data_IF_847060798931
#
_entry.id   IF_847060798931
#
_cell.length_a   1.000
_cell.length_b   1.000
_cell.length_c   1.000
_cell.angle_alpha   90.00
_cell.angle_beta   90.00
_cell.angle_gamma   90.00
#
_symmetry.space_group_name_H-M   'P 1'
#
loop_
_entity.id
_entity.type
_entity.pdbx_description
1 polymer ?
#
# COMPACT_ATOMS: atom_id res chain seq x y z
N UNK A 1 12.18 -5.98 -4.07
CA UNK A 1 11.50 -4.73 -4.72
C UNK A 1 10.79 -5.38 -6.08
N UNK A 2 11.61 -5.94 -7.37
CA UNK A 2 11.37 -6.40 -8.71
C UNK A 2 10.22 -7.55 -8.50
N UNK A 3 10.16 -8.29 -7.48
CA UNK A 3 9.48 -9.30 -6.97
C UNK A 3 8.04 -9.05 -6.58
N UNK A 4 8.20 -8.15 -6.15
CA UNK A 4 6.88 -7.32 -5.56
C UNK A 4 5.98 -6.75 -6.84
N UNK A 5 7.00 -5.45 -7.42
CA UNK A 5 6.03 -5.67 -8.63
C UNK A 5 5.30 -6.29 -9.55
N UNK A 6 6.32 -7.61 -9.48
CA UNK A 6 5.66 -8.26 -10.57
C UNK A 6 4.81 -9.06 -10.02
N UNK A 7 4.50 -8.93 -8.71
CA UNK A 7 3.07 -9.59 -7.65
C UNK A 7 2.25 -8.59 -8.17
N UNK A 8 2.54 -7.63 -8.36
CA UNK A 8 1.40 -6.55 -8.33
C UNK A 8 0.85 -5.94 -9.71
N UNK A 9 1.73 -6.53 -10.57
CA UNK A 9 1.62 -6.44 -12.14
C UNK A 9 0.67 -7.69 -12.66
N UNK A 10 1.02 -8.94 -12.24
CA UNK A 10 0.37 -10.01 -11.86
C UNK A 10 -1.41 -10.09 -11.38
N UNK A 11 -1.49 -8.96 -10.69
CA UNK A 11 -2.57 -8.92 -9.66
C UNK A 11 -3.43 -8.47 -10.31
N UNK A 12 -4.95 -9.22 -10.20
CA UNK A 12 -6.22 -8.27 -10.87
C UNK A 12 -6.43 -6.56 -9.76
N UNK A 13 -6.09 -6.55 -8.73
CA UNK A 13 -6.42 -5.44 -7.82
C UNK A 13 -6.01 -5.64 -6.48
N UNK A 14 -6.21 -5.00 -5.49
CA UNK A 14 -6.23 -4.78 -3.91
C UNK A 14 -6.86 -6.40 -4.11
N UNK A 15 -6.16 -6.98 -2.55
CA UNK A 15 -7.17 -8.08 -2.07
C UNK A 15 -8.30 -8.14 -1.67
N UNK A 16 -9.12 -9.31 -1.49
CA UNK A 16 -10.69 -9.21 -1.64
C UNK A 16 -10.76 -8.63 -0.30
N UNK A 17 -11.93 -7.97 -0.74
CA UNK A 17 -12.85 -6.60 0.57
C UNK A 17 -11.66 -5.80 1.15
N UNK A 18 -10.19 -5.52 0.23
CA UNK A 18 -9.80 -3.97 0.74
C UNK A 18 -10.36 -2.98 -0.11
N UNK A 19 -11.28 -2.18 0.07
CA UNK A 19 -11.59 -1.08 -0.60
C UNK A 19 -11.11 0.25 -1.51
N UNK A 20 -9.54 -0.26 -1.92
CA UNK A 20 -8.54 0.86 -1.98
C UNK A 20 -9.17 1.45 -3.42
N UNK A 21 -8.48 2.45 -3.44
CA UNK A 21 -9.06 3.22 -5.11
C UNK A 21 -7.82 3.60 -5.61
N UNK A 22 -6.58 3.43 -5.07
CA UNK A 22 -5.25 3.79 -5.88
C UNK A 22 -4.14 3.16 -5.11
N UNK A 23 -3.17 2.95 -5.34
CA UNK A 23 -1.68 2.15 -4.98
C UNK A 23 -0.68 2.84 -5.30
N UNK A 24 0.16 3.49 -4.70
CA UNK A 24 1.56 4.15 -5.16
C UNK A 24 2.92 3.35 -4.52
N UNK A 25 3.66 2.73 -5.04
CA UNK A 25 4.59 2.78 -4.56
C UNK A 25 6.32 3.18 -4.74
N UNK A 26 6.97 3.83 -3.46
CA UNK A 26 7.79 4.43 -3.75
C UNK A 26 9.21 3.29 -3.53
N UNK A 27 9.57 3.30 -3.88
CA UNK A 27 11.44 2.42 -3.40
C UNK A 27 12.70 3.57 -3.63
N UNK A 28 13.27 3.06 -2.84
CA UNK A 28 14.67 3.47 -2.52
C UNK A 28 15.84 2.32 -2.18
N UNK A 29 16.20 2.07 -3.68
CA UNK A 29 17.16 1.31 -3.77
C UNK A 29 18.85 1.38 -3.10
N UNK A 30 18.75 2.82 -2.70
CA UNK A 30 19.87 2.85 -1.43
C UNK A 30 20.25 2.45 -0.10
N UNK A 31 18.92 2.59 0.32
CA UNK A 31 18.49 2.53 1.45
C UNK A 31 17.51 1.13 1.81
N UNK A 32 17.28 0.37 0.66
CA UNK A 32 16.65 -0.78 0.88
C UNK A 32 15.19 -1.02 0.88
N UNK A 33 14.46 0.18 1.63
CA UNK A 33 13.31 0.42 1.77
C UNK A 33 12.49 0.81 0.79
N UNK A 34 11.10 0.64 1.46
CA UNK A 34 9.80 1.10 -0.08
C UNK A 34 8.66 1.51 0.80
N UNK A 35 8.18 2.47 0.46
CA UNK A 35 6.40 3.24 1.18
C UNK A 35 5.71 2.85 -0.28
N UNK A 36 4.62 2.31 0.66
CA UNK A 36 3.73 1.97 0.16
C UNK A 36 2.07 2.92 0.23
N UNK A 37 1.76 3.40 -0.65
CA UNK A 37 0.69 4.34 -0.29
C UNK A 37 -0.57 4.23 -0.64
N UNK A 38 -1.63 3.61 -0.04
CA UNK A 38 -3.15 3.54 -0.48
C UNK A 38 -3.69 4.41 -0.91
N UNK A 39 -4.84 4.65 -1.21
CA UNK A 39 -5.98 5.43 -1.80
C UNK A 39 -7.00 4.69 -0.85
N UNK A 40 -7.89 5.43 -0.34
CA UNK A 40 -9.57 5.12 -0.09
C UNK A 40 -10.65 6.60 -0.48
N UNK A 41 -11.91 6.03 -0.55
CA UNK A 41 -12.76 7.17 -0.87
C UNK A 41 -12.81 8.02 0.68
N UNK A 42 -12.91 6.89 1.96
CA UNK A 42 -13.20 7.66 2.84
C UNK A 42 -12.43 7.31 3.98
N UNK A 43 -12.59 7.53 5.11
CA UNK A 43 -11.98 7.00 6.60
C UNK A 43 -12.53 5.63 6.77
N UNK A 44 -13.70 5.47 6.72
CA UNK A 44 -14.28 4.08 6.80
C UNK A 44 -13.84 3.10 5.83
N UNK A 45 -13.32 3.31 5.08
CA UNK A 45 -12.94 1.95 3.78
C UNK A 45 -11.55 1.78 4.20
N UNK A 46 -10.33 2.87 4.41
CA UNK A 46 -9.00 3.02 5.22
C UNK A 46 -9.14 1.84 5.97
N UNK A 47 -9.97 2.11 7.52
CA UNK A 47 -10.21 1.90 8.24
C UNK A 47 -10.50 0.25 8.09
N UNK A 48 -11.19 0.31 7.14
CA UNK A 48 -11.61 -1.61 6.97
C UNK A 48 -10.72 -2.42 5.97
N UNK A 49 -9.96 -1.64 5.05
CA UNK A 49 -8.47 -2.17 4.53
C UNK A 49 -7.34 -2.36 5.81
N UNK A 50 -7.40 -1.40 6.51
CA UNK A 50 -6.33 -1.84 7.46
C UNK A 50 -6.69 -3.26 8.71
N UNK A 51 -7.65 -3.65 8.57
CA UNK A 51 -8.27 -4.51 9.30
C UNK A 51 -7.74 -5.44 8.86
N UNK A 52 -8.03 -6.05 7.65
CA UNK A 52 -7.42 -7.09 6.19
C UNK A 52 -5.85 -6.97 6.24
N UNK A 53 -5.44 -6.18 5.96
CA UNK A 53 -3.95 -6.43 6.55
C UNK A 53 -3.20 -6.45 7.33
N UNK A 54 -4.31 -6.50 8.57
CA UNK A 54 -3.52 -6.58 9.55
C UNK A 54 -3.48 -7.92 10.17
N UNK A 55 -5.09 -8.46 9.39
CA UNK A 55 -4.71 -9.91 9.53
C UNK A 55 -4.28 -10.74 8.79
N UNK A 56 -3.74 -10.42 7.57
CA UNK A 56 -2.86 -11.23 6.86
C UNK A 56 -1.69 -11.11 7.44
N UNK A 57 -0.67 -12.68 6.68
CA UNK A 57 0.28 -13.01 7.68
C UNK A 57 1.66 -12.43 7.05
N UNK A 58 2.35 -11.67 7.80
CA UNK A 58 3.68 -10.99 7.07
C UNK A 58 4.52 -11.77 6.44
N UNK A 59 4.53 -12.97 6.28
CA UNK A 59 5.40 -13.63 5.52
C UNK A 59 4.80 -13.86 4.20
N UNK A 60 3.65 -13.71 3.66
CA UNK A 60 3.16 -13.08 2.39
C UNK A 60 3.10 -11.86 2.17
N UNK A 61 3.90 -10.88 2.63
CA UNK A 61 4.51 -10.05 2.07
C UNK A 61 5.94 -9.83 1.86
N UNK A 62 6.55 -9.39 0.91
CA UNK A 62 7.89 -9.18 1.21
C UNK A 62 8.42 -7.98 1.72
N UNK A 63 9.63 -8.52 2.24
CA UNK A 63 9.98 -7.68 2.89
C UNK A 63 9.52 -7.37 4.65
N UNK A 64 10.27 -6.64 5.82
CA UNK A 64 9.88 -6.50 6.95
C UNK A 64 8.71 -5.05 7.13
N UNK A 65 7.39 -5.13 7.63
CA UNK A 65 7.02 -3.93 7.80
C UNK A 65 7.90 -3.13 9.20
N UNK A 66 8.13 -2.08 8.70
CA UNK A 66 8.78 -0.90 9.29
C UNK A 66 7.53 -0.27 10.26
N UNK A 67 6.77 0.29 9.62
CA UNK A 67 5.61 0.83 10.28
C UNK A 67 3.95 1.05 9.22
N UNK A 68 3.17 1.61 10.01
CA UNK A 68 1.63 1.34 9.12
C UNK A 68 1.10 2.60 9.91
N UNK A 69 0.93 4.00 9.08
CA UNK A 69 0.27 4.99 9.21
C UNK A 69 -0.94 5.24 8.11
N UNK A 70 -2.24 6.23 9.19
CA UNK A 70 -3.10 6.26 8.52
C UNK A 70 -3.15 7.57 8.76
N UNK A 71 -3.47 8.68 7.33
CA UNK A 71 -3.39 9.69 7.00
C UNK A 71 -4.22 10.55 6.06
N UNK A 72 -4.67 11.45 6.11
CA UNK A 72 -5.42 12.41 5.33
C UNK A 72 -4.98 13.05 3.86
N UNK A 73 -5.44 12.93 2.85
CA UNK A 73 -4.06 13.60 1.50
C UNK A 73 -4.99 14.90 1.64
N UNK A 74 -4.15 15.89 2.14
CA UNK A 74 -4.66 17.31 2.22
C UNK A 74 -4.67 18.12 1.28
N UNK A 75 -3.48 17.51 -0.14
CA UNK A 75 -2.45 18.24 -1.11
C UNK A 75 -1.92 17.30 -2.01
N UNK A 76 -2.53 17.02 -3.41
CA UNK A 76 -1.41 16.65 -4.46
C UNK A 76 -1.68 17.49 -5.41
N UNK A 77 0.20 17.65 -5.71
CA UNK A 77 0.00 18.47 -6.94
C UNK A 77 1.41 18.35 -7.72
N UNK A 78 0.74 17.75 -9.14
CA UNK A 78 2.50 17.88 -9.59
C UNK A 78 2.89 19.48 -10.13
N UNK A 79 3.99 19.24 -10.18
CA UNK A 79 5.19 21.01 -10.07
C UNK A 79 5.78 20.54 -11.51
N UNK A 80 5.73 21.21 -12.53
CA UNK A 80 6.20 21.93 -13.58
C UNK A 80 7.84 22.09 -13.44
#
# INVERSE_FOLDING_TARGET
MQELLARIEESDGPPPDVPATGLTILADGGQGTAVVLQYFDSAADMEEGARVFSAMDSSETPGTRASVDMCEVKLERTLS
#
